data_IF_252703219766
#
_entry.id   IF_252703219766
#
_cell.length_a   1.000
_cell.length_b   1.000
_cell.length_c   1.000
_cell.angle_alpha   90.00
_cell.angle_beta   90.00
_cell.angle_gamma   90.00
#
_symmetry.space_group_name_H-M   'P 1'
#
loop_
_entity.id
_entity.type
_entity.pdbx_description
1 polymer ?
#
# COMPACT_ATOMS: atom_id res chain seq x y z
N UNK A 1 -29.62 18.47 27.25
CA UNK A 1 -27.94 17.67 26.55
C UNK A 1 -27.65 18.79 25.59
N UNK A 2 -26.33 19.51 25.76
CA UNK A 2 -25.67 20.16 25.01
C UNK A 2 -24.46 19.51 23.91
N UNK A 3 -25.49 19.36 22.73
CA UNK A 3 -24.34 18.84 21.57
C UNK A 3 -23.25 19.55 20.94
N UNK A 4 -22.36 18.52 21.49
CA UNK A 4 -21.04 18.93 21.04
C UNK A 4 -21.03 19.13 19.49
N UNK A 5 -20.67 20.30 18.90
CA UNK A 5 -20.90 20.90 17.57
C UNK A 5 -19.49 20.15 17.26
N UNK A 6 -19.40 18.94 16.76
CA UNK A 6 -18.18 18.66 15.83
C UNK A 6 -17.54 19.71 14.79
N UNK A 7 -15.78 19.85 15.86
CA UNK A 7 -15.37 20.75 14.74
C UNK A 7 -14.84 19.96 13.52
N UNK A 8 -14.26 20.98 12.67
CA UNK A 8 -14.06 20.90 11.46
C UNK A 8 -12.33 20.13 11.82
N UNK A 9 -11.85 20.04 12.60
CA UNK A 9 -10.64 19.15 13.27
C UNK A 9 -11.06 18.03 13.24
N UNK A 10 -12.22 17.45 14.28
CA UNK A 10 -12.93 16.20 14.31
C UNK A 10 -13.08 15.36 13.06
N UNK A 11 -13.58 16.66 12.30
CA UNK A 11 -13.85 15.47 10.69
C UNK A 11 -12.96 15.13 10.02
N UNK A 12 -11.70 15.86 9.84
CA UNK A 12 -10.62 15.86 9.06
C UNK A 12 -9.78 14.59 9.72
N UNK A 13 -9.63 13.88 11.25
CA UNK A 13 -8.98 13.54 11.98
C UNK A 13 -9.82 11.81 11.61
N UNK A 14 -11.20 12.01 11.83
CA UNK A 14 -11.87 10.90 11.08
C UNK A 14 -12.04 10.34 9.91
N UNK A 15 -11.40 11.45 8.96
CA UNK A 15 -11.67 10.82 7.45
C UNK A 15 -10.36 10.46 7.32
N UNK A 16 -8.83 11.13 7.71
CA UNK A 16 -7.60 10.42 7.65
C UNK A 16 -7.79 9.18 8.45
N UNK A 17 -8.29 8.88 9.50
CA UNK A 17 -8.06 7.94 10.13
C UNK A 17 -8.77 6.42 9.81
N UNK A 18 -10.13 7.40 8.95
CA UNK A 18 -10.95 6.08 7.96
C UNK A 18 -9.92 5.62 6.86
N UNK A 19 -9.29 6.48 6.21
CA UNK A 19 -8.62 6.73 4.96
C UNK A 19 -6.69 5.59 5.03
N UNK A 20 -6.25 5.51 6.57
CA UNK A 20 -6.01 5.10 6.95
C UNK A 20 -5.73 3.53 7.67
N UNK A 21 -7.20 3.44 7.78
CA UNK A 21 -7.52 2.01 8.08
C UNK A 21 -7.75 0.94 7.08
N UNK A 22 -7.48 1.65 5.65
CA UNK A 22 -8.10 0.39 4.60
C UNK A 22 -6.51 0.75 3.05
N UNK A 23 -6.45 -0.31 2.88
CA UNK A 23 -5.81 -0.32 1.95
C UNK A 23 -6.04 -1.69 1.06
N UNK A 24 -5.92 -1.09 -0.54
CA UNK A 24 -5.19 -2.17 -1.28
C UNK A 24 -4.21 -3.14 -0.81
N UNK A 25 -4.46 -4.48 -1.49
CA UNK A 25 -3.44 -5.38 -1.16
C UNK A 25 -2.52 -5.37 -2.15
N UNK A 26 -2.44 -4.38 -3.31
CA UNK A 26 -1.34 -3.99 -4.34
C UNK A 26 -1.64 -2.74 -4.83
N UNK A 27 -0.57 -2.14 -5.16
CA UNK A 27 -0.49 -0.57 -5.48
C UNK A 27 -1.25 -0.36 -6.61
N UNK A 28 -1.75 -1.51 -7.65
CA UNK A 28 -2.39 -1.77 -8.98
C UNK A 28 -3.43 -3.04 -8.90
N UNK A 29 -4.72 -2.70 -9.25
CA UNK A 29 -5.69 -3.79 -8.94
C UNK A 29 -6.17 -4.04 -10.55
N UNK A 30 -5.83 -5.08 -11.02
CA UNK A 30 -5.98 -5.87 -12.24
C UNK A 30 -6.30 -7.02 -11.84
N UNK A 31 -7.42 -7.42 -11.92
CA UNK A 31 -8.24 -8.69 -11.73
C UNK A 31 -7.70 -9.48 -13.01
N UNK A 32 -7.41 -10.88 -12.68
CA UNK A 32 -6.99 -11.69 -13.45
C UNK A 32 -8.04 -13.32 -13.41
N UNK A 33 -8.48 -13.32 -12.39
CA UNK A 33 -9.74 -14.06 -12.20
C UNK A 33 -10.54 -14.14 -11.11
N UNK A 34 -11.99 -14.49 -11.20
CA UNK A 34 -12.71 -13.67 -10.39
C UNK A 34 -13.01 -15.12 -9.54
N UNK A 35 -13.58 -14.89 -8.63
CA UNK A 35 -14.27 -15.67 -7.40
C UNK A 35 -15.42 -16.76 -8.31
N UNK A 36 -15.37 -17.68 -7.42
CA UNK A 36 -17.10 -18.30 -8.13
C UNK A 36 -16.69 -19.70 -9.16
N UNK A 37 -17.58 -19.28 -10.31
CA UNK A 37 -17.20 -20.98 -10.95
C UNK A 37 -16.24 -20.48 -12.52
N UNK A 38 -15.31 -21.04 -12.85
CA UNK A 38 -14.63 -21.19 -13.72
C UNK A 38 -13.90 -22.62 -14.20
N UNK A 39 -13.20 -22.76 -15.30
CA UNK A 39 -12.92 -23.83 -16.25
C UNK A 39 -11.77 -23.69 -15.07
N UNK A 40 -10.75 -24.68 -14.78
CA UNK A 40 -9.79 -25.33 -14.08
C UNK A 40 -8.62 -25.05 -15.25
N UNK A 41 -7.78 -24.30 -14.93
CA UNK A 41 -6.96 -23.87 -16.34
C UNK A 41 -5.73 -25.01 -16.33
N UNK A 42 -5.58 -25.87 -15.65
CA UNK A 42 -5.08 -27.08 -15.97
C UNK A 42 -5.79 -28.34 -16.47
N UNK A 43 -6.87 -28.39 -16.30
CA UNK A 43 -7.49 -29.88 -16.25
C UNK A 43 -8.87 -28.92 -17.62
N UNK A 44 -9.12 -28.00 -17.33
CA UNK A 44 -10.43 -27.32 -18.32
C UNK A 44 -11.60 -27.74 -17.75
N UNK A 45 -12.03 -29.00 -16.58
CA UNK A 45 -12.79 -28.67 -16.19
C UNK A 45 -13.77 -27.50 -14.96
N UNK A 46 -14.86 -28.10 -15.09
CA UNK A 46 -15.84 -26.84 -13.92
C UNK A 46 -15.46 -26.94 -12.89
N UNK A 47 -14.97 -25.91 -11.95
CA UNK A 47 -14.10 -25.92 -10.75
C UNK A 47 -14.55 -24.60 -10.32
N UNK A 48 -14.90 -24.70 -8.66
CA UNK A 48 -15.11 -23.25 -8.03
C UNK A 48 -13.83 -22.69 -7.65
N UNK A 49 -13.63 -21.25 -7.98
CA UNK A 49 -12.65 -20.55 -7.15
C UNK A 49 -13.17 -19.92 -6.26
N UNK A 50 -11.98 -20.51 -5.18
CA UNK A 50 -12.13 -20.12 -4.06
C UNK A 50 -11.65 -18.64 -3.49
N UNK A 51 -10.84 -18.16 -4.26
CA UNK A 51 -10.84 -16.63 -3.99
C UNK A 51 -10.54 -15.68 -5.26
N UNK A 52 -9.73 -14.89 -5.53
CA UNK A 52 -9.58 -13.64 -6.59
C UNK A 52 -8.23 -13.97 -6.87
N UNK A 53 -8.21 -14.02 -8.15
CA UNK A 53 -6.34 -13.85 -8.76
C UNK A 53 -6.35 -12.21 -8.96
N UNK A 54 -4.88 -11.44 -8.59
CA UNK A 54 -4.82 -10.18 -9.15
C UNK A 54 -3.73 -10.14 -10.11
N UNK A 55 -3.32 -9.70 -11.11
CA UNK A 55 -2.00 -9.14 -11.79
C UNK A 55 -1.02 -8.74 -10.80
N UNK A 56 -0.08 -9.41 -10.64
CA UNK A 56 1.34 -9.43 -9.63
C UNK A 56 2.23 -9.99 -10.52
N UNK A 57 3.51 -9.15 -10.30
CA UNK A 57 4.63 -10.04 -10.74
C UNK A 57 5.94 -9.47 -9.92
N UNK A 58 6.04 -9.84 -8.50
CA UNK A 58 7.54 -9.70 -7.94
C UNK A 58 7.22 -8.64 -7.01
N UNK A 59 5.72 -7.84 -6.76
CA UNK A 59 6.01 -6.66 -6.13
C UNK A 59 5.41 -6.96 -4.60
N UNK A 60 5.31 -5.49 -3.74
CA UNK A 60 5.07 -5.97 -2.52
C UNK A 60 3.77 -6.26 -2.69
N UNK A 61 2.97 -6.80 -1.46
CA UNK A 61 1.98 -7.32 -0.80
C UNK A 61 2.02 -6.65 -0.08
N UNK A 62 0.46 -6.03 0.42
CA UNK A 62 0.15 -5.13 1.60
C UNK A 62 -0.95 -5.28 2.42
N UNK A 63 -0.90 -5.94 3.53
CA UNK A 63 -2.46 -5.95 4.60
C UNK A 63 -3.69 -4.92 4.16
N UNK A 64 -4.61 -5.11 3.96
CA UNK A 64 -5.59 -4.99 3.64
C UNK A 64 -6.68 -4.00 4.61
N UNK A 65 -6.33 -4.44 5.75
CA UNK A 65 -7.22 -3.77 7.02
C UNK A 65 -5.85 -3.93 8.18
N UNK A 66 -5.99 -3.29 9.50
CA UNK A 66 -5.49 -3.22 10.87
C UNK A 66 -5.74 -4.88 11.23
N UNK A 67 -5.09 -5.53 12.47
CA UNK A 67 -4.87 -7.17 12.54
C UNK A 67 -3.66 -7.58 12.75
N UNK A 68 -3.57 -8.65 12.55
CA UNK A 68 -2.50 -9.64 12.99
C UNK A 68 -1.98 -10.70 12.20
N UNK A 69 -0.82 -10.84 12.25
CA UNK A 69 -0.31 -12.53 11.10
C UNK A 69 -1.01 -13.79 11.86
N UNK A 70 -2.55 -14.43 11.75
CA UNK A 70 -2.37 -15.75 12.47
C UNK A 70 -1.52 -16.78 11.98
N UNK A 71 -1.07 -16.65 10.87
CA UNK A 71 -0.13 -18.03 10.30
C UNK A 71 0.40 -17.64 9.15
N UNK A 72 1.60 -18.26 9.01
CA UNK A 72 2.09 -17.77 8.01
C UNK A 72 3.01 -19.81 7.49
N UNK A 73 2.79 -20.02 5.91
CA UNK A 73 3.00 -21.47 5.41
C UNK A 73 3.46 -21.68 4.46
N UNK A 74 3.84 -22.68 3.41
CA UNK A 74 3.94 -23.00 2.33
C UNK A 74 3.10 -24.32 2.52
N UNK A 75 2.55 -24.53 1.31
CA UNK A 75 1.95 -25.87 0.46
C UNK A 75 2.01 -26.02 -0.75
N UNK A 76 1.63 -27.05 -1.19
CA UNK A 76 1.76 -27.70 -2.75
C UNK A 76 0.53 -26.71 -3.58
N UNK A 77 -0.37 -26.53 -2.65
CA UNK A 77 -1.68 -25.78 -3.71
C UNK A 77 -1.34 -24.18 -3.61
N UNK A 78 -1.20 -23.38 -2.28
CA UNK A 78 -1.45 -21.72 -1.92
C UNK A 78 0.07 -20.96 -2.30
N UNK A 79 0.68 -22.55 -2.32
CA UNK A 79 2.75 -22.13 -2.48
C UNK A 79 2.73 -21.71 -0.62
N UNK A 80 3.93 -20.67 -1.27
CA UNK A 80 3.94 -19.67 0.25
C UNK A 80 3.14 -18.65 0.59
N UNK A 81 2.61 -18.93 1.91
CA UNK A 81 1.02 -18.02 1.87
C UNK A 81 0.90 -17.35 3.52
N UNK A 82 0.55 -16.65 3.63
CA UNK A 82 0.11 -16.00 4.64
C UNK A 82 -1.48 -15.51 4.79
N UNK A 83 -1.79 -15.72 6.32
CA UNK A 83 -3.15 -15.31 6.67
C UNK A 83 -3.04 -14.35 7.67
N UNK A 84 -3.84 -13.63 7.54
CA UNK A 84 -4.05 -12.26 8.70
C UNK A 84 -5.64 -12.44 9.36
N UNK A 85 -5.47 -12.16 10.19
CA UNK A 85 -6.79 -11.99 11.65
C UNK A 85 -7.15 -10.27 11.39
N UNK A 86 -8.42 -9.67 10.56
CA UNK A 86 -9.29 -8.45 10.49
C UNK A 86 -10.22 -8.69 11.53
N UNK A 87 -10.49 -8.42 12.62
CA UNK A 87 -11.88 -8.56 13.26
C UNK A 87 -12.48 -10.06 13.15
N UNK A 88 -13.41 -10.17 12.39
CA UNK A 88 -14.15 -11.12 12.07
C UNK A 88 -13.55 -11.22 10.67
N UNK A 89 -12.43 -10.88 10.21
CA UNK A 89 -12.61 -11.81 8.61
C UNK A 89 -11.05 -12.34 8.93
N UNK A 90 -10.96 -13.20 7.63
CA UNK A 90 -9.44 -13.76 7.74
C UNK A 90 -8.84 -13.62 6.12
N UNK A 91 -7.79 -13.13 5.58
CA UNK A 91 -7.70 -12.97 4.63
C UNK A 91 -6.32 -13.19 4.58
N UNK A 92 -6.53 -14.48 3.43
CA UNK A 92 -4.84 -15.13 2.72
C UNK A 92 -4.32 -14.76 1.87
N UNK A 93 -3.36 -14.65 1.68
CA UNK A 93 -2.52 -13.77 0.65
C UNK A 93 -1.60 -14.83 -0.03
N UNK A 94 -1.29 -15.61 -1.45
CA UNK A 94 -0.94 -16.90 -1.43
C UNK A 94 -0.09 -16.88 -2.45
N UNK A 95 0.54 -17.50 -3.52
CA UNK A 95 1.78 -17.93 -4.30
C UNK A 95 2.73 -16.69 -4.31
N UNK A 96 3.14 -16.54 -2.85
CA UNK A 96 4.01 -15.43 -2.79
C UNK A 96 5.80 -15.97 -2.69
N UNK A 97 6.40 -15.26 -3.16
CA UNK A 97 7.90 -15.19 -3.48
C UNK A 97 8.24 -15.89 -2.02
N UNK A 98 7.77 -14.03 -1.05
CA UNK A 98 8.63 -14.16 0.32
C UNK A 98 7.81 -13.64 1.18
N UNK A 99 7.56 -14.32 2.67
CA UNK A 99 7.00 -13.99 3.70
C UNK A 99 7.54 -13.03 4.41
N UNK A 100 7.49 -11.66 4.46
CA UNK A 100 7.88 -11.01 5.23
C UNK A 100 7.70 -10.47 6.54
N UNK A 101 6.36 -10.72 6.92
CA UNK A 101 5.78 -10.55 8.23
C UNK A 101 5.71 -11.96 9.38
N UNK A 102 5.61 -11.76 10.39
CA UNK A 102 6.02 -13.81 11.25
C UNK A 102 4.53 -13.38 12.12
N UNK A 103 4.15 -14.71 12.77
CA UNK A 103 2.78 -15.39 13.02
C UNK A 103 2.88 -14.26 14.35
N UNK A 104 1.82 -13.94 14.80
CA UNK A 104 1.61 -13.13 15.94
C UNK A 104 2.01 -11.37 15.74
N UNK A 105 2.39 -10.68 14.36
CA UNK A 105 2.96 -9.99 14.46
C UNK A 105 1.57 -8.97 14.34
N UNK A 106 1.50 -8.23 14.86
CA UNK A 106 0.54 -6.44 14.52
C UNK A 106 1.19 -6.23 13.20
N UNK A 107 -0.04 -5.36 12.75
CA UNK A 107 -0.24 -5.04 11.24
C UNK A 107 -1.10 -3.71 11.14
N UNK A 108 -0.18 -2.79 10.48
CA UNK A 108 -1.82 -1.88 9.75
C UNK A 108 -1.83 -2.13 8.52
N UNK A 109 -2.97 -1.27 7.99
CA UNK A 109 -3.35 -1.12 6.82
C UNK A 109 -2.53 -0.20 5.82
N UNK A 110 -1.84 -1.26 4.82
CA UNK A 110 -0.51 -0.88 3.96
C UNK A 110 0.66 -1.75 4.32
N UNK A 111 0.85 -2.25 5.71
CA UNK A 111 2.22 -2.69 5.73
C UNK A 111 2.61 -3.89 4.89
N UNK A 112 3.39 -3.70 4.59
CA UNK A 112 4.13 -4.69 3.54
C UNK A 112 3.94 -6.17 4.13
N UNK A 113 3.61 -7.42 3.96
CA UNK A 113 3.65 -8.70 4.45
C UNK A 113 3.89 -9.75 3.64
N UNK A 114 4.27 -9.76 2.33
CA UNK A 114 5.17 -10.45 1.69
C UNK A 114 5.26 -9.76 0.18
N UNK A 115 6.29 -10.81 -0.29
CA UNK A 115 6.28 -10.28 -2.25
C UNK A 115 5.33 -11.85 -3.20
N UNK A 116 4.69 -10.67 -3.97
CA UNK A 116 3.94 -11.64 -4.58
C UNK A 116 5.08 -12.53 -5.41
N UNK A 117 4.75 -13.88 -6.20
CA UNK A 117 5.41 -14.57 -7.11
C UNK A 117 4.57 -15.42 -7.95
N UNK A 118 5.12 -17.36 -8.22
CA UNK A 118 4.49 -18.22 -8.46
C UNK A 118 5.06 -19.27 -8.38
N UNK A 119 4.96 -19.38 -6.76
CA UNK A 119 4.89 -20.42 -5.48
C UNK A 119 3.27 -21.42 -5.78
N UNK A 120 3.78 -23.00 -5.42
CA UNK A 120 2.33 -24.04 -5.12
C UNK A 120 1.69 -23.99 -6.53
N UNK A 121 0.25 -23.56 -6.22
CA UNK A 121 0.02 -24.74 -7.97
C UNK A 121 -0.52 -23.25 -8.30
N UNK A 122 -0.01 -22.64 -9.83
CA UNK A 122 -0.10 -21.62 -10.42
C UNK A 122 0.82 -21.79 -11.54
N UNK A 123 -0.32 -20.78 -12.36
CA UNK A 123 0.32 -20.61 -13.86
C UNK A 123 1.25 -19.91 -14.41
N UNK A 124 1.43 -19.04 -13.53
CA UNK A 124 2.25 -17.64 -13.48
C UNK A 124 2.20 -16.76 -12.43
N UNK A 125 3.21 -16.02 -12.74
CA UNK A 125 3.15 -14.88 -11.34
C UNK A 125 1.43 -13.75 -11.13
N UNK A 126 1.18 -14.15 -9.68
CA UNK A 126 0.09 -13.28 -9.74
C UNK A 126 -0.40 -13.60 -8.09
N UNK A 127 -1.38 -12.65 -7.59
CA UNK A 127 -1.40 -12.64 -6.14
C UNK A 127 -2.47 -13.20 -6.07
N UNK A 128 -2.97 -14.32 -5.33
CA UNK A 128 -4.52 -15.30 -4.96
C UNK A 128 -5.00 -14.28 -3.49
N UNK A 129 -5.64 -14.11 -3.52
CA UNK A 129 -6.54 -13.44 -2.30
C UNK A 129 -7.65 -14.63 -2.14
N UNK A 130 -7.89 -15.20 -0.48
CA UNK A 130 -9.18 -15.82 -0.37
C UNK A 130 -9.54 -14.73 1.42
N UNK A 131 -11.07 -15.14 1.00
CA UNK A 131 -11.52 -14.27 2.31
C UNK A 131 -12.81 -15.00 3.16
N UNK A 132 -12.91 -14.40 4.31
CA UNK A 132 -13.48 -15.56 4.87
C UNK A 132 -14.00 -14.63 6.09
N UNK A 133 -15.50 -14.43 6.29
CA UNK A 133 -16.27 -14.09 6.97
C UNK A 133 -16.28 -15.17 8.50
N UNK A 134 -16.39 -15.36 9.57
CA UNK A 134 -16.28 -16.11 10.58
C UNK A 134 -16.42 -17.32 9.96
N UNK A 135 -15.24 -17.53 9.23
CA UNK A 135 -15.36 -19.22 8.81
C UNK A 135 -16.04 -19.42 7.31
N UNK A 136 -16.51 -18.41 7.19
CA UNK A 136 -17.28 -18.61 6.02
C UNK A 136 -16.92 -17.87 4.57
N UNK A 137 -16.49 -18.58 3.37
CA UNK A 137 -15.31 -18.08 2.37
C UNK A 137 -16.50 -17.01 1.61
N UNK A 138 -16.34 -15.92 1.25
CA UNK A 138 -16.54 -15.08 1.11
C UNK A 138 -15.89 -14.52 -0.26
N UNK A 139 -16.60 -13.96 -1.29
CA UNK A 139 -16.00 -12.65 -2.38
C UNK A 139 -14.97 -11.93 -2.10
N UNK A 140 -13.82 -11.79 -2.42
CA UNK A 140 -12.87 -11.02 -2.01
C UNK A 140 -12.70 -9.91 -2.74
N UNK A 141 -13.43 -9.50 -3.76
CA UNK A 141 -13.76 -8.35 -4.48
C UNK A 141 -15.12 -7.26 -3.98
N UNK A 142 -15.98 -7.51 -2.77
CA UNK A 142 -16.69 -7.33 -1.82
C UNK A 142 -15.78 -6.51 -1.13
N UNK A 143 -14.39 -6.95 -0.49
CA UNK A 143 -13.40 -6.36 -0.21
C UNK A 143 -13.16 -5.06 -0.57
N UNK A 144 -12.48 -5.53 -1.70
CA UNK A 144 -11.76 -3.97 -2.91
C UNK A 144 -12.85 -3.14 -3.06
N UNK A 145 -14.03 -3.49 -3.14
CA UNK A 145 -15.17 -2.39 -3.70
C UNK A 145 -15.19 -1.90 -2.03
N UNK A 146 -15.14 -2.21 -0.95
CA UNK A 146 -15.19 -1.73 0.83
C UNK A 146 -13.62 -0.91 0.69
N UNK A 147 -12.83 -1.31 0.05
CA UNK A 147 -11.75 -0.62 0.41
C UNK A 147 -11.51 0.95 -0.58
N UNK A 148 -11.96 0.51 -1.72
CA UNK A 148 -12.11 1.82 -3.02
C UNK A 148 -13.34 2.79 -1.99
N UNK A 149 -14.24 2.02 -1.79
CA UNK A 149 -15.39 3.21 -1.53
C UNK A 149 -15.02 3.65 0.09
N UNK A 150 -14.51 3.21 1.15
CA UNK A 150 -13.80 4.31 1.64
C UNK A 150 -12.67 5.43 1.45
N UNK A 151 -12.05 4.84 0.66
CA UNK A 151 -10.93 5.57 0.48
C UNK A 151 -11.44 6.95 -1.10
N UNK A 152 -12.29 6.56 -1.49
CA UNK A 152 -12.87 7.54 -2.60
C UNK A 152 -13.60 8.82 -1.56
N UNK A 153 -14.29 8.30 -0.52
CA UNK A 153 -15.14 9.13 0.65
C UNK A 153 -13.82 10.05 1.27
N UNK A 154 -12.98 9.35 2.17
CA UNK A 154 -12.42 10.11 2.43
C UNK A 154 -11.15 10.77 1.89
N UNK A 155 -11.04 11.22 0.15
CA UNK A 155 -10.59 11.78 -0.64
C UNK A 155 -11.39 13.00 -0.93
N UNK A 156 -12.62 12.76 -0.95
CA UNK A 156 -13.39 13.45 -1.50
C UNK A 156 -13.44 14.52 -0.07
N UNK A 157 -13.71 14.29 1.35
CA UNK A 157 -13.63 15.02 2.41
C UNK A 157 -12.41 15.56 2.88
N UNK A 158 -11.61 14.94 2.57
CA UNK A 158 -9.85 15.73 3.04
C UNK A 158 -9.44 16.35 2.51
N UNK A 159 -10.00 16.48 0.99
CA UNK A 159 -10.21 17.14 -0.38
C UNK A 159 -8.54 16.80 -1.29
N UNK A 160 -8.04 15.74 -1.12
CA UNK A 160 -6.90 14.95 -1.45
C UNK A 160 -6.71 14.98 -2.98
N UNK A 161 -5.69 15.83 -3.40
CA UNK A 161 -5.69 15.83 -4.99
C UNK A 161 -5.29 14.90 -5.44
N UNK A 162 -5.39 14.40 -6.83
CA UNK A 162 -5.04 13.31 -7.88
C UNK A 162 -3.82 13.71 -8.56
N UNK A 163 -3.81 15.41 -8.55
CA UNK A 163 -3.14 16.04 -9.71
C UNK A 163 -1.97 17.01 -8.97
N UNK A 164 -0.73 17.12 -10.20
CA UNK A 164 0.39 17.61 -9.70
C UNK A 164 0.11 18.88 -8.87
N UNK A 165 0.86 19.57 -7.77
CA UNK A 165 0.43 20.14 -6.93
C UNK A 165 0.79 22.15 -7.69
N UNK A 166 0.13 22.77 -8.03
CA UNK A 166 0.03 23.62 -8.78
C UNK A 166 0.13 24.96 -7.36
N UNK A 167 -0.30 25.11 -6.89
CA UNK A 167 0.31 25.77 -5.49
C UNK A 167 0.07 25.30 -4.05
N UNK A 168 0.79 26.22 -3.31
CA UNK A 168 1.48 25.89 -1.84
C UNK A 168 0.04 25.01 -1.37
N UNK A 169 -0.69 25.57 -1.29
CA UNK A 169 -1.92 24.91 -0.52
C UNK A 169 -2.48 23.34 -1.63
N UNK A 170 -2.48 23.16 -2.71
CA UNK A 170 -2.61 22.33 -3.70
C UNK A 170 -1.30 21.04 -3.18
N UNK A 171 0.15 21.56 -2.51
CA UNK A 171 0.94 21.01 -2.26
C UNK A 171 0.49 20.05 -1.08
N UNK A 172 0.29 20.70 0.13
CA UNK A 172 0.03 20.03 1.15
C UNK A 172 -1.14 19.69 1.29
N UNK A 173 -2.30 19.56 0.05
CA UNK A 173 -3.48 19.03 -0.35
C UNK A 173 -3.06 17.32 -0.72
N UNK A 174 -2.29 17.46 -1.63
CA UNK A 174 -1.60 16.10 -1.97
C UNK A 174 -0.75 15.11 -1.20
N UNK A 175 0.05 15.79 -0.26
CA UNK A 175 0.92 14.93 0.20
C UNK A 175 0.18 14.57 1.74
N UNK A 176 -0.80 15.38 2.13
CA UNK A 176 -1.15 14.99 3.56
C UNK A 176 -1.55 13.77 3.61
N UNK A 177 -1.56 12.66 2.56
CA UNK A 177 -1.52 11.58 2.83
C UNK A 177 -0.56 10.86 3.16
N UNK A 178 0.39 11.32 2.73
CA UNK A 178 1.70 10.68 2.99
C UNK A 178 2.46 11.14 4.54
N UNK A 179 2.17 12.31 4.31
CA UNK A 179 2.64 12.84 6.05
C UNK A 179 1.47 11.94 6.88
N UNK A 180 0.72 11.71 6.69
CA UNK A 180 -0.35 11.21 8.00
C UNK A 180 0.09 9.16 8.16
N UNK A 181 0.57 9.19 6.87
CA UNK A 181 1.14 7.62 7.24
C UNK A 181 2.86 7.88 7.60
N UNK A 182 3.16 8.54 7.60
CA UNK A 182 4.74 8.84 8.23
C UNK A 182 4.19 8.54 9.83
N UNK A 183 3.11 9.51 10.56
CA UNK A 183 2.87 10.01 11.91
C UNK A 183 2.26 8.36 12.32
N UNK A 184 1.26 7.68 11.17
CA UNK A 184 1.19 6.77 11.98
C UNK A 184 2.32 5.32 12.25
N UNK A 185 2.78 5.31 11.10
CA UNK A 185 3.91 4.24 11.40
C UNK A 185 5.36 4.76 12.29
N UNK A 186 5.69 6.11 12.05
CA UNK A 186 7.04 6.37 12.79
C UNK A 186 6.69 6.87 13.74
N UNK A 187 5.63 7.82 13.88
CA UNK A 187 5.14 8.78 15.32
C UNK A 187 5.55 10.35 14.71
N UNK A 188 6.14 10.40 13.79
CA UNK A 188 6.43 11.64 13.12
C UNK A 188 5.33 12.92 12.51
N UNK A 189 5.13 13.73 13.54
CA UNK A 189 3.93 14.46 13.15
C UNK A 189 3.25 15.10 11.80
N UNK A 190 2.68 14.99 11.56
CA UNK A 190 2.16 15.20 9.74
C UNK A 190 2.27 16.94 9.49
N UNK A 191 2.48 17.73 10.29
CA UNK A 191 2.91 18.70 9.91
C UNK A 191 4.20 19.28 9.51
N UNK A 192 5.31 17.89 10.75
CA UNK A 192 6.71 18.44 10.29
C UNK A 192 7.23 17.78 8.85
N UNK A 193 6.46 16.38 8.79
CA UNK A 193 6.54 15.88 7.60
C UNK A 193 6.15 16.80 6.71
N UNK A 194 5.24 17.67 6.32
CA UNK A 194 4.97 17.98 5.48
C UNK A 194 5.40 19.60 5.07
N UNK A 195 5.51 20.07 6.56
CA UNK A 195 6.77 21.30 6.29
C UNK A 195 8.21 21.12 5.37
N UNK A 196 8.73 19.86 6.03
CA UNK A 196 10.22 19.50 5.69
C UNK A 196 10.54 19.12 4.10
N UNK A 197 8.85 18.74 3.88
CA UNK A 197 8.36 18.10 2.17
C UNK A 197 8.91 19.57 1.46
N UNK A 198 8.08 20.45 1.63
CA UNK A 198 7.91 21.65 1.71
C UNK A 198 9.17 22.27 1.15
N UNK A 199 9.93 22.66 2.23
CA UNK A 199 10.82 23.31 2.28
C UNK A 199 12.13 22.97 1.10
N UNK A 200 12.62 21.26 1.47
CA UNK A 200 13.48 20.60 1.13
C UNK A 200 12.92 20.22 -1.15
N UNK A 201 11.97 20.42 -1.27
CA UNK A 201 11.38 20.10 -2.49
C UNK A 201 10.84 21.38 -3.03
N UNK A 202 11.14 22.58 -2.70
CA UNK A 202 10.37 23.92 -2.83
C UNK A 202 9.02 23.25 -3.47
N UNK A 203 8.38 23.00 -2.46
CA UNK A 203 6.98 22.77 -2.28
C UNK A 203 6.59 21.51 -4.13
N UNK A 204 7.62 20.53 -4.28
CA UNK A 204 7.25 19.73 -5.46
C UNK A 204 8.03 20.42 -6.39
N UNK A 205 8.27 21.74 -6.66
CA UNK A 205 8.84 21.94 -8.10
C UNK A 205 10.08 21.53 -8.15
N UNK A 206 10.96 20.63 -6.93
CA UNK A 206 12.63 20.96 -7.50
C UNK A 206 12.57 19.52 -8.96
N UNK A 207 13.48 19.88 -9.52
CA UNK A 207 13.61 18.72 -10.39
C UNK A 207 14.12 17.57 -9.84
N UNK A 208 14.75 17.35 -8.22
CA UNK A 208 14.91 16.34 -7.57
C UNK A 208 13.42 15.33 -7.26
N UNK A 209 12.20 16.04 -6.87
CA UNK A 209 10.97 16.14 -6.67
C UNK A 209 10.15 15.49 -7.89
N UNK A 210 10.52 16.10 -8.87
CA UNK A 210 9.42 16.07 -10.10
C UNK A 210 10.19 14.88 -10.77
N UNK A 211 11.30 14.38 -11.26
CA UNK A 211 12.11 13.28 -12.10
C UNK A 211 12.52 12.41 -10.78
N UNK A 212 12.63 12.18 -9.84
CA UNK A 212 13.53 11.04 -8.34
C UNK A 212 12.55 11.14 -7.50
N UNK A 213 11.40 11.39 -7.31
CA UNK A 213 9.93 11.45 -6.47
C UNK A 213 11.29 11.46 -4.87
N UNK A 214 12.47 12.32 -4.60
CA UNK A 214 13.29 12.92 -3.92
C UNK A 214 12.64 13.98 -3.37
N UNK A 215 11.88 14.13 -2.65
CA UNK A 215 11.59 15.30 -1.85
C UNK A 215 12.06 15.75 -0.44
N UNK A 216 12.86 15.03 0.11
CA UNK A 216 13.59 15.25 0.95
C UNK A 216 15.31 15.53 0.94
N UNK A 217 15.48 15.38 -0.30
CA UNK A 217 16.87 15.48 -0.62
C UNK A 217 17.73 14.60 -0.18
N UNK A 218 17.12 13.00 -0.40
CA UNK A 218 18.05 12.24 0.18
C UNK A 218 19.48 11.85 -0.84
N UNK A 219 20.73 12.14 -0.25
CA UNK A 219 22.12 12.17 -1.05
C UNK A 219 22.10 10.28 -1.34
N UNK A 220 22.62 9.65 -2.55
CA UNK A 220 23.17 8.60 -2.45
C UNK A 220 24.12 8.23 -1.64
N UNK A 221 24.05 7.54 -0.68
CA UNK A 221 25.26 6.93 -0.43
C UNK A 221 26.03 5.48 -0.72
N UNK A 222 27.14 5.30 -0.34
CA UNK A 222 27.65 4.11 -0.96
C UNK A 222 27.11 2.87 -1.03
N UNK A 223 26.14 2.77 0.11
CA UNK A 223 25.43 1.72 0.10
C UNK A 223 24.36 1.18 -1.06
N UNK A 224 23.45 2.08 -1.18
CA UNK A 224 22.77 2.87 -2.56
C UNK A 224 23.02 2.73 -4.40
N UNK A 225 24.62 3.02 -4.20
CA UNK A 225 25.42 2.88 -5.36
C UNK A 225 25.82 1.68 -5.54
N UNK A 226 26.12 0.91 -4.60
CA UNK A 226 26.56 -0.51 -4.36
C UNK A 226 25.70 -1.35 -5.09
N UNK A 227 24.30 -1.20 -4.77
CA UNK A 227 23.10 -2.07 -4.74
C UNK A 227 22.80 -1.69 -7.00
N UNK A 228 23.27 -0.42 -7.51
CA UNK A 228 23.19 0.07 -8.11
C UNK A 228 21.37 0.50 -8.58
N UNK A 229 21.27 1.16 -7.28
CA UNK A 229 19.93 1.48 -7.04
C UNK A 229 19.96 3.37 -8.56
N UNK A 230 18.74 3.60 -8.71
CA UNK A 230 19.01 4.87 -9.77
C UNK A 230 19.26 5.99 -8.86
N UNK A 231 19.47 6.80 -9.57
CA UNK A 231 20.42 8.17 -8.73
C UNK A 231 19.92 9.46 -10.25
N UNK A 232 20.27 10.71 -9.51
CA UNK A 232 20.69 12.17 -10.55
C UNK A 232 21.69 12.32 -9.91
N UNK A 233 22.21 13.21 -10.46
CA UNK A 233 23.31 13.88 -10.47
C UNK A 233 23.26 15.67 -10.36
N UNK A 234 23.07 16.12 -9.25
CA UNK A 234 22.95 17.94 -8.92
C UNK A 234 24.20 18.56 -8.15
N UNK A 235 23.88 19.89 -8.28
CA UNK A 235 24.86 20.42 -7.27
C UNK A 235 23.96 21.37 -6.14
N UNK A 236 24.78 20.97 -5.16
CA UNK A 236 24.05 21.23 -3.36
C UNK A 236 24.93 22.19 -2.84
N UNK A 237 25.54 21.50 -1.82
CA UNK A 237 27.02 21.59 -1.06
C UNK A 237 28.43 21.60 -1.82
N UNK A 238 28.02 20.64 -2.89
CA UNK A 238 29.25 20.43 -3.66
C UNK A 238 28.66 20.11 -5.42
N UNK A 239 29.54 20.38 -6.31
CA UNK A 239 29.50 20.14 -7.55
C UNK A 239 29.41 18.62 -7.80
N UNK A 240 28.62 17.71 -8.57
CA UNK A 240 28.08 16.95 -8.83
C UNK A 240 27.71 15.92 -7.73
N UNK A 241 27.04 16.45 -7.00
CA UNK A 241 26.38 15.45 -5.83
C UNK A 241 25.79 14.00 -6.32
N UNK A 242 25.58 13.07 -5.88
CA UNK A 242 24.53 12.13 -6.03
C UNK A 242 23.24 11.89 -6.05
N UNK A 243 22.18 12.42 -5.56
CA UNK A 243 20.47 11.89 -5.73
C UNK A 243 20.00 10.69 -5.11
N UNK A 244 19.37 9.85 -4.15
CA UNK A 244 18.58 8.86 -4.38
C UNK A 244 17.12 8.90 -5.68
N UNK A 245 17.09 8.55 -6.45
CA UNK A 245 16.07 8.50 -7.27
C UNK A 245 15.00 7.41 -6.95
N UNK A 246 13.74 7.39 -6.82
CA UNK A 246 12.51 6.77 -5.94
C UNK A 246 11.81 6.61 -7.24
N UNK A 247 11.52 4.76 -7.09
CA UNK A 247 10.10 4.98 -7.97
C UNK A 247 8.56 5.82 -7.80
N UNK A 248 8.95 5.87 -6.47
CA UNK A 248 7.17 6.61 -5.63
C UNK A 248 7.87 7.04 -4.66
N UNK A 249 6.78 8.15 -4.37
CA UNK A 249 6.71 9.43 -3.22
C UNK A 249 7.11 8.10 -2.04
N UNK A 250 6.45 7.47 -1.68
CA UNK A 250 6.17 6.47 -0.30
C UNK A 250 7.83 5.30 -0.19
N UNK A 251 8.82 5.78 -1.08
CA UNK A 251 9.85 4.89 -1.20
C UNK A 251 10.85 6.14 -0.23
#
# INVERSE_FOLDING_TARGET
SQGYAKTNEDDVNYWADKYLSVSFPLRTIKINSSFGKRSDPFTGESRRHGGLDLQARYEEVLAMFDGYVKATGQDNTSGKYIIIQHGNYTISYCHLSEILAKKGEELYAGDVVGISGNTGRSTGPHLHITCRLNGKLQDPYDLLMYVNDIREEARKKLKLSKQEPKTKKDFFEAYAEIAMQQQQKYGIPTSVTLAQMALESDYGRSELAKKGYNYFGIKANQKWLQQGLPYSVHDDDYANEKFCNFNTIEE
#
